data_IF_060109556522
#
_entry.id   IF_060109556522
#
_cell.length_a   1.000
_cell.length_b   1.000
_cell.length_c   1.000
_cell.angle_alpha   90.00
_cell.angle_beta   90.00
_cell.angle_gamma   90.00
#
_symmetry.space_group_name_H-M   'P 1'
#
loop_
_entity.id
_entity.type
_entity.pdbx_description
1 polymer ?
#
# COMPACT_ATOMS: atom_id res chain seq x y z
N UNK A 1 7.21 -38.30 45.22
CA UNK A 1 5.98 -37.68 44.65
C UNK A 1 6.58 -36.64 44.34
N UNK A 2 6.44 -36.55 42.76
CA UNK A 2 6.90 -35.14 41.19
C UNK A 2 5.14 -34.34 41.70
N UNK A 3 5.51 -33.36 42.30
CA UNK A 3 4.36 -32.60 41.61
C UNK A 3 4.72 -32.19 40.57
N UNK A 4 3.13 -32.73 39.64
CA UNK A 4 3.20 -31.79 38.34
C UNK A 4 2.86 -30.71 38.62
N UNK A 5 3.97 -29.68 37.82
CA UNK A 5 3.79 -28.25 37.63
C UNK A 5 2.24 -28.09 36.78
N UNK A 6 1.31 -27.91 37.32
CA UNK A 6 0.18 -27.48 36.28
C UNK A 6 0.28 -25.82 35.43
N UNK A 7 0.80 -25.83 34.31
CA UNK A 7 1.06 -24.81 33.62
C UNK A 7 -0.53 -24.04 33.28
N UNK A 8 -0.93 -23.00 33.96
CA UNK A 8 -2.12 -22.46 33.48
C UNK A 8 -2.05 -21.48 32.46
N UNK A 9 -2.68 -21.47 31.64
CA UNK A 9 -2.70 -20.17 30.49
C UNK A 9 -3.76 -19.76 30.90
N UNK A 10 -3.26 -18.58 31.30
CA UNK A 10 -4.11 -17.39 31.10
C UNK A 10 -4.17 -16.69 30.30
N UNK A 11 -5.08 -16.03 29.30
CA UNK A 11 -5.43 -15.82 28.62
C UNK A 11 -6.18 -14.11 28.42
N UNK A 12 -5.25 -12.96 28.59
CA UNK A 12 -5.96 -12.00 29.00
C UNK A 12 -6.91 -11.42 27.77
N UNK A 13 -8.08 -11.38 28.50
CA UNK A 13 -9.04 -10.48 27.04
C UNK A 13 -10.10 -9.76 27.65
N UNK A 14 -11.18 -9.10 27.18
CA UNK A 14 -12.56 -8.79 27.12
C UNK A 14 -13.00 -9.01 26.22
N UNK A 15 -14.50 -8.83 26.43
CA UNK A 15 -15.18 -8.86 25.40
C UNK A 15 -16.17 -7.67 25.35
N UNK A 16 -15.97 -7.21 24.36
CA UNK A 16 -16.79 -5.90 24.20
C UNK A 16 -18.37 -5.81 23.85
N UNK A 17 -19.22 -5.43 24.10
CA UNK A 17 -20.50 -5.82 23.17
C UNK A 17 -21.76 -4.54 22.89
N UNK A 18 -22.13 -4.17 21.86
CA UNK A 18 -23.54 -3.37 22.02
C UNK A 18 -24.54 -3.95 21.07
N UNK A 19 -25.40 -3.69 21.30
CA UNK A 19 -26.96 -4.28 20.26
C UNK A 19 -27.20 -5.75 20.19
N UNK A 20 -26.38 -6.61 21.49
CA UNK A 20 -26.82 -7.82 21.64
C UNK A 20 -25.64 -8.44 20.55
N UNK A 21 -24.57 -7.69 19.38
CA UNK A 21 -23.35 -7.99 19.01
C UNK A 21 -22.24 -8.10 19.82
N UNK A 22 -21.00 -9.06 20.07
CA UNK A 22 -20.41 -9.55 20.86
C UNK A 22 -18.91 -9.71 20.06
N UNK A 23 -17.87 -9.05 20.41
CA UNK A 23 -16.70 -9.18 20.14
C UNK A 23 -15.55 -9.67 20.45
N UNK A 24 -14.63 -10.71 20.99
CA UNK A 24 -13.73 -10.87 21.95
C UNK A 24 -12.37 -9.87 21.67
N UNK A 25 -11.89 -9.18 22.33
CA UNK A 25 -10.63 -8.15 22.58
C UNK A 25 -9.54 -9.13 23.30
N UNK A 26 -8.39 -9.34 22.38
CA UNK A 26 -7.05 -9.91 22.90
C UNK A 26 -6.50 -8.77 23.49
N UNK A 27 -6.23 -8.42 25.03
CA UNK A 27 -5.46 -7.32 25.66
C UNK A 27 -3.94 -7.61 25.62
N UNK A 28 -3.52 -8.99 25.17
CA UNK A 28 -2.04 -9.00 24.83
C UNK A 28 -2.02 -10.19 23.43
N UNK A 29 -0.84 -8.88 22.32
CA UNK A 29 -0.32 -9.52 21.15
C UNK A 29 0.80 -10.54 21.31
N UNK A 30 0.21 -12.03 21.34
CA UNK A 30 1.20 -12.84 21.13
C UNK A 30 2.35 -12.31 20.09
N UNK A 31 3.52 -12.06 20.28
CA UNK A 31 4.58 -12.69 19.62
C UNK A 31 5.64 -13.58 19.70
N UNK A 32 5.68 -14.70 18.87
CA UNK A 32 6.42 -15.80 19.27
C UNK A 32 8.02 -15.02 19.38
N UNK A 33 8.60 -15.78 20.62
CA UNK A 33 10.21 -15.36 20.58
C UNK A 33 10.47 -14.03 21.26
N UNK A 34 9.26 -13.21 21.65
CA UNK A 34 9.61 -11.51 21.91
C UNK A 34 9.74 -11.97 23.44
N UNK A 35 10.55 -10.95 24.31
CA UNK A 35 10.62 -11.34 25.22
C UNK A 35 9.11 -10.58 26.04
N UNK A 36 8.93 -11.10 27.24
CA UNK A 36 7.35 -10.62 28.07
C UNK A 36 7.46 -9.16 28.25
N UNK A 37 8.60 -8.27 28.41
CA UNK A 37 8.30 -6.92 28.97
C UNK A 37 8.11 -6.49 27.51
N UNK A 38 8.40 -6.39 26.01
CA UNK A 38 8.49 -6.00 24.92
C UNK A 38 6.83 -6.30 24.79
N UNK A 39 6.30 -7.76 25.06
CA UNK A 39 5.28 -8.10 24.79
C UNK A 39 3.80 -7.05 25.15
N UNK A 40 4.39 -6.91 26.74
CA UNK A 40 3.34 -6.28 27.25
C UNK A 40 3.47 -4.70 26.87
N UNK A 41 4.71 -4.32 26.78
CA UNK A 41 4.60 -2.31 26.22
C UNK A 41 3.95 -2.87 24.88
N UNK A 42 4.11 -3.50 23.48
CA UNK A 42 3.54 -3.21 22.48
C UNK A 42 2.15 -3.78 22.36
N UNK A 43 1.39 -4.30 23.53
CA UNK A 43 -0.01 -4.57 23.87
C UNK A 43 -0.89 -3.49 24.75
N UNK A 44 0.28 -2.32 25.66
CA UNK A 44 -0.35 -1.36 26.41
C UNK A 44 -0.31 -0.40 24.74
N UNK A 45 0.35 0.01 23.97
CA UNK A 45 0.39 1.00 22.61
C UNK A 45 -0.33 0.57 21.64
N UNK A 46 -0.80 -0.46 21.61
CA UNK A 46 -1.58 -1.07 20.75
C UNK A 46 -3.55 -1.05 21.02
N UNK A 47 -3.03 -0.96 22.58
CA UNK A 47 -4.77 -1.03 23.37
C UNK A 47 -5.56 -0.30 22.91
N UNK A 48 -5.36 1.16 22.67
CA UNK A 48 -5.97 2.27 22.14
C UNK A 48 -6.70 1.71 20.47
N UNK A 49 -6.16 1.01 19.50
CA UNK A 49 -6.37 1.10 18.94
C UNK A 49 -7.08 0.06 18.95
N UNK A 50 -6.88 -1.15 19.41
CA UNK A 50 -7.80 -2.71 19.76
C UNK A 50 -9.44 -2.20 20.36
N UNK A 51 -9.28 -1.60 21.44
CA UNK A 51 -10.78 -0.79 21.64
C UNK A 51 -11.48 -0.07 21.07
N UNK A 52 -10.56 0.55 20.17
CA UNK A 52 -11.44 1.78 19.14
C UNK A 52 -11.93 0.66 18.16
N UNK A 53 -11.30 0.10 17.55
CA UNK A 53 -11.52 -1.12 16.52
C UNK A 53 -12.91 -1.89 16.67
N UNK A 54 -12.41 -2.26 18.10
CA UNK A 54 -14.19 -3.44 18.83
C UNK A 54 -15.28 -2.81 18.53
N UNK A 55 -14.99 -1.09 18.97
CA UNK A 55 -16.25 -0.02 18.94
C UNK A 55 -16.78 -0.70 17.74
N UNK A 56 -15.57 0.48 16.74
CA UNK A 56 -15.87 0.58 15.01
C UNK A 56 -16.71 -0.43 14.52
N UNK A 57 -16.11 -1.95 14.57
CA UNK A 57 -17.09 -3.45 14.39
C UNK A 57 -18.54 -3.38 14.70
N UNK A 58 -18.38 -2.85 15.90
CA UNK A 58 -19.96 -3.04 16.42
C UNK A 58 -20.86 -2.45 16.16
N UNK A 59 -20.71 -1.02 16.00
CA UNK A 59 -21.37 0.42 15.73
C UNK A 59 -21.82 0.53 14.23
N UNK A 60 -20.85 -0.03 13.42
CA UNK A 60 -20.88 -0.56 11.97
C UNK A 60 -21.75 -1.01 11.62
N UNK A 61 -23.13 -1.16 11.25
CA UNK A 61 -24.96 -1.78 10.77
C UNK A 61 -24.98 -2.14 9.27
N UNK A 62 -23.81 -1.21 8.48
CA UNK A 62 -23.58 -1.38 6.91
C UNK A 62 -21.99 -1.46 6.45
N UNK A 63 -21.95 -2.48 5.85
CA UNK A 63 -20.30 -2.02 5.44
C UNK A 63 -20.17 -1.89 4.21
N UNK A 64 -19.49 -0.44 4.09
CA UNK A 64 -19.79 0.05 3.06
C UNK A 64 -18.88 -0.58 1.81
N UNK A 65 -18.70 -0.71 0.16
CA UNK A 65 -18.38 -1.20 -0.20
C UNK A 65 -16.68 -0.42 -0.88
N UNK A 66 -15.53 -1.54 -0.35
CA UNK A 66 -14.62 -0.96 -2.01
C UNK A 66 -13.56 -2.22 -2.32
N UNK A 67 -13.03 -1.85 -3.14
CA UNK A 67 -12.65 -2.92 -4.84
C UNK A 67 -11.17 -2.58 -5.21
N UNK A 68 -10.70 -3.64 -5.48
CA UNK A 68 -9.58 -3.83 -5.62
C UNK A 68 -10.00 -4.10 -7.21
N UNK A 69 -9.15 -2.80 -8.46
CA UNK A 69 -9.39 -2.49 -10.04
C UNK A 69 -8.43 -4.22 -10.08
N UNK A 70 -9.14 -4.45 -11.75
CA UNK A 70 -8.27 -5.43 -12.05
C UNK A 70 -8.39 -4.94 -14.00
N UNK A 71 -7.45 -5.34 -14.54
CA UNK A 71 -7.07 -4.78 -16.32
C UNK A 71 -6.34 -4.31 -16.95
N UNK A 72 -5.22 -3.80 -15.95
CA UNK A 72 -3.85 -3.26 -15.87
C UNK A 72 -2.70 -4.04 -15.10
N UNK A 73 -2.62 -5.63 -15.26
CA UNK A 73 -1.77 -6.15 -14.30
C UNK A 73 -1.76 -6.50 -12.78
N UNK A 74 -2.27 -5.61 -12.48
CA UNK A 74 -2.59 -5.66 -10.93
C UNK A 74 -2.61 -6.49 -9.83
N UNK A 75 -2.11 -7.20 -8.80
CA UNK A 75 -1.87 -8.00 -7.59
C UNK A 75 -3.23 -8.88 -7.84
N UNK A 76 -3.52 -10.13 -7.92
CA UNK A 76 -4.76 -10.52 -7.36
C UNK A 76 -4.78 -12.02 -6.81
N UNK A 77 -6.23 -12.26 -6.28
CA UNK A 77 -5.78 -13.67 -5.99
C UNK A 77 -5.01 -14.03 -4.60
N UNK A 78 -4.37 -14.95 -4.41
CA UNK A 78 -3.04 -14.97 -3.22
C UNK A 78 -2.36 -13.80 -2.80
N UNK A 79 -1.88 -12.63 -3.44
CA UNK A 79 -1.44 -11.75 -3.61
C UNK A 79 -1.80 -10.44 -2.81
N UNK A 80 -3.46 -10.89 -3.04
CA UNK A 80 -4.10 -9.56 -1.97
C UNK A 80 -5.24 -10.21 -0.93
N UNK A 81 -4.85 -11.81 -0.79
CA UNK A 81 -5.98 -12.47 0.04
C UNK A 81 -5.57 -11.77 1.38
N UNK A 82 -4.71 -11.63 2.12
CA UNK A 82 -4.39 -11.52 3.67
C UNK A 82 -4.96 -9.98 3.69
N UNK A 83 -4.87 -8.96 2.82
CA UNK A 83 -5.32 -7.46 3.09
C UNK A 83 -6.73 -7.05 2.57
N UNK A 84 -7.26 -8.27 1.74
CA UNK A 84 -8.72 -8.43 1.53
C UNK A 84 -9.45 -8.87 2.74
N UNK A 85 -9.01 -9.87 3.13
CA UNK A 85 -9.52 -10.74 4.22
C UNK A 85 -9.18 -9.52 5.59
N UNK A 86 -8.29 -8.95 6.04
CA UNK A 86 -8.45 -7.85 7.04
C UNK A 86 -9.58 -6.85 6.81
N UNK A 87 -9.17 -6.37 5.51
CA UNK A 87 -10.49 -5.26 4.88
C UNK A 87 -12.13 -5.60 5.30
N UNK A 88 -12.33 -6.89 5.10
CA UNK A 88 -13.24 -7.79 5.19
C UNK A 88 -13.68 -7.07 6.49
N UNK A 89 -13.36 -7.15 7.41
CA UNK A 89 -13.89 -6.90 8.80
C UNK A 89 -14.42 -5.40 8.64
N UNK A 90 -14.29 -4.16 7.87
CA UNK A 90 -15.20 -2.77 7.93
C UNK A 90 -15.57 -2.74 6.45
N UNK A 91 -14.95 -3.96 5.76
CA UNK A 91 -15.97 -3.27 4.03
C UNK A 91 -16.49 -4.75 3.59
N UNK A 92 -17.29 -4.13 2.08
CA UNK A 92 -17.61 -5.30 1.38
C UNK A 92 -16.50 -4.95 0.18
N UNK A 93 -15.25 -6.39 0.08
CA UNK A 93 -14.26 -6.14 -0.40
C UNK A 93 -14.53 -6.54 -1.76
N UNK A 94 -14.65 -6.42 -3.41
CA UNK A 94 -15.17 -6.45 -4.67
C UNK A 94 -13.71 -6.68 -5.34
N UNK A 95 -13.96 -6.97 -6.03
CA UNK A 95 -12.93 -6.95 -7.36
C UNK A 95 -13.32 -6.41 -8.51
N UNK A 96 -12.91 -5.02 -9.34
CA UNK A 96 -13.61 -4.58 -10.69
C UNK A 96 -12.56 -4.67 -11.55
N UNK A 97 -13.13 -5.33 -12.48
CA UNK A 97 -12.48 -5.21 -14.34
C UNK A 97 -12.45 -3.68 -14.73
N UNK A 98 -11.62 -2.95 -14.65
CA UNK A 98 -12.24 -1.85 -15.39
C UNK A 98 -12.26 -1.97 -16.60
N UNK A 99 -10.82 -2.21 -17.84
CA UNK A 99 -10.96 -2.55 -19.14
C UNK A 99 -12.41 -1.68 -20.01
N UNK A 100 -11.68 -0.18 -19.69
CA UNK A 100 -12.96 0.64 -20.52
C UNK A 100 -14.33 0.62 -20.27
N UNK A 101 -14.84 0.03 -19.46
CA UNK A 101 -15.93 0.19 -18.64
C UNK A 101 -16.68 0.86 -17.82
N UNK A 102 -17.44 2.41 -18.29
CA UNK A 102 -17.81 3.10 -18.23
C UNK A 102 -18.56 3.27 -16.85
N UNK A 103 -18.78 2.06 -16.76
CA UNK A 103 -19.76 2.00 -15.45
C UNK A 103 -19.16 1.25 -14.68
N UNK A 104 -17.67 1.01 -14.88
CA UNK A 104 -17.23 -0.15 -13.67
C UNK A 104 -17.85 0.57 -12.15
N UNK A 105 -16.89 2.15 -12.32
CA UNK A 105 -16.92 2.11 -10.70
C UNK A 105 -18.01 3.36 -10.26
N UNK A 106 -19.13 3.52 -11.13
CA UNK A 106 -20.45 4.32 -11.14
C UNK A 106 -21.80 3.48 -11.49
N UNK A 107 -22.74 3.66 -10.71
CA UNK A 107 -23.87 3.67 -11.31
C UNK A 107 -25.00 4.98 -10.92
N UNK A 108 -26.02 4.44 -12.60
CA UNK A 108 -27.05 5.43 -12.69
C UNK A 108 -28.38 4.93 -11.86
N UNK A 109 -28.63 5.89 -11.11
CA UNK A 109 -29.53 6.05 -10.42
C UNK A 109 -30.96 6.78 -10.93
N UNK A 110 -32.19 6.29 -11.11
CA UNK A 110 -33.33 7.29 -11.97
C UNK A 110 -33.63 7.78 -10.84
N UNK A 111 -33.99 9.21 -10.77
CA UNK A 111 -34.78 9.87 -9.76
C UNK A 111 -36.57 10.03 -9.96
N UNK A 112 -37.03 10.72 -9.19
CA UNK A 112 -38.67 10.08 -9.46
C UNK A 112 -39.02 11.11 -10.45
N UNK A 113 -38.40 12.29 -10.65
CA UNK A 113 -38.81 13.22 -12.12
C UNK A 113 -37.89 12.72 -13.52
N UNK A 114 -37.66 11.31 -13.65
CA UNK A 114 -37.41 10.97 -14.87
C UNK A 114 -35.71 11.63 -14.73
N UNK A 115 -34.68 11.97 -14.33
CA UNK A 115 -33.26 12.35 -14.29
C UNK A 115 -32.53 11.38 -13.93
N UNK A 116 -31.22 11.37 -14.05
CA UNK A 116 -30.63 10.45 -13.53
C UNK A 116 -29.25 10.99 -12.63
N UNK A 117 -29.27 10.36 -11.58
CA UNK A 117 -28.01 10.85 -10.85
C UNK A 117 -26.91 9.56 -10.93
N UNK A 118 -25.98 10.04 -11.37
CA UNK A 118 -24.54 9.13 -10.88
C UNK A 118 -23.62 8.81 -9.98
N UNK A 119 -23.60 8.22 -9.36
CA UNK A 119 -23.26 7.31 -8.13
C UNK A 119 -21.58 6.65 -8.47
N UNK A 120 -20.90 6.92 -7.22
CA UNK A 120 -20.13 5.89 -7.02
C UNK A 120 -20.38 4.57 -6.54
N UNK A 121 -20.03 3.34 -7.28
CA UNK A 121 -20.53 2.09 -6.49
C UNK A 121 -19.76 2.03 -5.24
N UNK A 122 -18.79 2.63 -5.23
CA UNK A 122 -17.06 1.76 -4.29
C UNK A 122 -16.97 3.35 -3.41
N UNK A 123 -16.91 2.89 -2.13
CA UNK A 123 -16.14 4.19 -0.82
C UNK A 123 -14.78 4.65 -1.43
N UNK A 124 -14.27 3.48 -1.80
CA UNK A 124 -12.78 3.48 -2.70
C UNK A 124 -12.54 2.40 -2.96
N UNK A 125 -11.88 2.63 -4.05
CA UNK A 125 -10.98 1.63 -5.03
C UNK A 125 -9.08 1.56 -4.40
N UNK A 126 -9.06 0.18 -4.80
CA UNK A 126 -7.36 -0.18 -4.56
C UNK A 126 -6.63 -0.59 -6.14
N UNK A 127 -5.62 0.40 -6.30
CA UNK A 127 -5.12 0.03 -7.85
C UNK A 127 -3.28 -0.30 -7.02
N UNK A 128 -3.43 -1.94 -7.12
CA UNK A 128 -2.51 -1.94 -6.64
C UNK A 128 -1.23 -2.78 -7.78
N UNK A 129 -0.18 -2.03 -7.87
CA UNK A 129 1.00 -2.43 -8.00
C UNK A 129 0.75 -2.72 -10.17
N UNK A 130 0.11 -2.02 -10.55
CA UNK A 130 -0.21 -2.14 -11.89
C UNK A 130 1.11 -2.48 -12.80
N UNK A 131 0.82 -3.19 -13.76
CA UNK A 131 2.42 -3.46 -14.84
C UNK A 131 1.91 -3.00 -15.99
N UNK A 132 0.63 -2.67 -16.30
CA UNK A 132 0.54 -2.25 -17.92
C UNK A 132 -0.23 -1.42 -18.41
N UNK A 133 -0.21 -0.24 -19.45
CA UNK A 133 -0.75 0.97 -19.73
C UNK A 133 -2.18 1.78 -19.44
N UNK A 134 -2.64 1.99 -18.99
CA UNK A 134 -3.86 2.99 -18.49
C UNK A 134 -4.18 3.45 -19.97
N UNK A 135 -5.25 2.84 -20.44
CA UNK A 135 -5.84 3.53 -21.61
C UNK A 135 -6.61 4.78 -21.40
N UNK A 136 -7.00 6.28 -21.99
CA UNK A 136 -7.08 7.57 -21.51
C UNK A 136 -8.78 7.51 -21.17
N UNK A 137 -9.28 6.02 -21.65
CA UNK A 137 -10.56 5.70 -21.49
C UNK A 137 -10.69 4.95 -19.71
N UNK A 138 -9.77 4.99 -19.56
CA UNK A 138 -10.06 3.99 -17.71
C UNK A 138 -9.24 5.55 -17.22
N UNK A 139 -7.67 5.91 -17.14
CA UNK A 139 -7.81 7.08 -17.17
C UNK A 139 -9.03 8.15 -16.59
N UNK A 140 -9.74 8.33 -17.61
CA UNK A 140 -11.50 9.14 -17.20
C UNK A 140 -12.21 8.58 -16.61
N UNK A 141 -12.67 7.31 -16.55
CA UNK A 141 -13.39 6.85 -15.36
C UNK A 141 -12.89 6.75 -14.50
N UNK A 142 -11.21 6.38 -14.15
CA UNK A 142 -11.02 7.13 -12.45
C UNK A 142 -10.96 8.65 -11.97
N UNK A 143 -10.30 9.28 -13.63
CA UNK A 143 -10.88 10.72 -12.88
C UNK A 143 -12.34 11.19 -12.62
N UNK A 144 -12.99 10.80 -13.08
CA UNK A 144 -14.52 11.28 -12.88
C UNK A 144 -15.05 10.33 -11.37
N UNK A 145 -14.45 9.00 -11.25
CA UNK A 145 -14.69 8.94 -10.05
C UNK A 145 -14.22 9.42 -8.80
N UNK A 146 -12.85 10.27 -9.28
CA UNK A 146 -12.53 10.50 -8.27
C UNK A 146 -13.55 12.19 -7.77
N UNK A 147 -14.02 12.96 -9.11
CA UNK A 147 -14.22 13.88 -9.38
C UNK A 147 -15.39 14.03 -8.13
N UNK A 148 -16.07 12.27 -8.27
CA UNK A 148 -17.50 12.27 -7.65
C UNK A 148 -17.21 11.88 -5.74
N UNK A 149 -16.14 12.92 -5.73
CA UNK A 149 -15.47 12.11 -4.04
C UNK A 149 -15.07 10.39 -4.05
N UNK A 150 -15.07 10.11 -5.07
CA UNK A 150 -14.60 8.45 -4.81
C UNK A 150 -12.71 8.44 -4.31
N UNK A 151 -12.41 7.62 -3.46
CA UNK A 151 -11.30 7.68 -2.67
C UNK A 151 -10.31 6.73 -3.71
N UNK A 152 -8.70 6.44 -3.62
CA UNK A 152 -8.11 5.85 -4.52
C UNK A 152 -7.04 5.41 -3.58
N UNK A 153 -6.59 4.18 -3.45
CA UNK A 153 -4.92 3.92 -3.11
C UNK A 153 -4.26 3.59 -3.82
N UNK A 154 -3.65 4.53 -4.32
CA UNK A 154 -2.91 3.99 -5.43
C UNK A 154 -1.22 3.31 -4.98
N UNK A 155 -0.98 2.34 -5.19
CA UNK A 155 0.39 1.80 -4.87
C UNK A 155 0.77 1.13 -6.11
N UNK A 156 1.99 2.03 -6.50
CA UNK A 156 2.18 2.45 -7.72
C UNK A 156 4.15 2.30 -7.85
N UNK A 157 4.73 1.41 -8.68
CA UNK A 157 6.53 1.28 -8.76
C UNK A 157 5.95 1.98 -10.16
N UNK A 158 6.83 2.93 -10.28
CA UNK A 158 7.54 3.79 -11.69
C UNK A 158 8.66 2.96 -12.10
N UNK A 159 9.35 1.98 -11.21
CA UNK A 159 10.47 1.45 -11.73
C UNK A 159 10.27 -0.09 -11.81
N UNK A 160 10.17 -0.81 -12.65
CA UNK A 160 10.45 -2.56 -12.59
C UNK A 160 11.70 -3.29 -12.16
N UNK A 161 11.78 -3.62 -11.21
CA UNK A 161 12.89 -4.92 -10.77
C UNK A 161 12.26 -5.92 -9.36
N UNK A 162 13.05 -6.99 -9.72
CA UNK A 162 12.38 -8.36 -9.65
C UNK A 162 13.75 -9.18 -8.82
N UNK A 163 13.68 -9.46 -7.54
CA UNK A 163 14.28 -10.44 -6.87
C UNK A 163 14.28 -11.99 -7.84
N UNK A 164 12.99 -12.52 -8.72
CA UNK A 164 13.85 -13.36 -8.97
C UNK A 164 14.49 -13.28 -10.55
N UNK A 165 14.42 -12.42 -10.77
CA UNK A 165 15.80 -12.10 -12.01
C UNK A 165 17.14 -12.07 -11.06
N UNK A 166 17.25 -11.29 -9.95
CA UNK A 166 18.53 -11.67 -8.99
C UNK A 166 19.03 -12.98 -8.68
N UNK A 167 18.22 -13.16 -8.25
CA UNK A 167 18.27 -14.79 -7.87
C UNK A 167 18.52 -15.97 -8.88
N UNK A 168 18.05 -15.37 -9.90
CA UNK A 168 18.21 -16.61 -11.27
C UNK A 168 19.56 -16.03 -12.15
N UNK A 169 20.15 -14.91 -11.98
CA UNK A 169 21.43 -14.29 -12.81
C UNK A 169 22.03 -14.06 -12.03
N UNK A 170 22.13 -13.24 -10.98
CA UNK A 170 22.48 -12.29 -10.11
C UNK A 170 22.79 -10.75 -10.12
N UNK A 171 22.25 -10.63 -11.38
CA UNK A 171 22.07 -9.02 -11.46
C UNK A 171 20.70 -9.18 -12.06
N UNK A 172 19.65 -7.84 -12.05
CA UNK A 172 18.91 -7.57 -13.34
C UNK A 172 19.16 -5.94 -13.69
N UNK A 173 18.23 -5.85 -14.18
CA UNK A 173 18.69 -3.78 -14.48
C UNK A 173 16.87 -2.90 -13.67
N UNK A 174 16.99 -2.16 -13.30
CA UNK A 174 15.84 -1.29 -12.61
C UNK A 174 15.80 -0.33 -13.56
N UNK A 175 14.67 -0.32 -14.72
CA UNK A 175 13.97 0.44 -15.26
C UNK A 175 12.74 0.74 -15.32
N UNK A 176 12.54 2.25 -15.99
CA UNK A 176 11.47 3.02 -15.70
C UNK A 176 10.33 2.19 -15.95
N UNK A 177 9.07 1.80 -15.98
CA UNK A 177 7.73 1.21 -16.57
C UNK A 177 6.95 2.59 -16.06
N UNK A 178 6.47 2.88 -17.75
CA UNK A 178 5.66 3.76 -17.53
C UNK A 178 4.15 3.31 -18.03
N UNK A 179 3.15 3.66 -17.36
CA UNK A 179 1.89 3.07 -17.49
C UNK A 179 1.06 3.86 -17.69
N UNK A 180 1.20 5.27 -17.90
CA UNK A 180 0.67 6.62 -18.41
C UNK A 180 -0.56 6.98 -17.04
N UNK A 181 0.26 6.90 -15.89
CA UNK A 181 -0.32 7.97 -14.70
C UNK A 181 0.18 9.13 -14.77
N UNK A 182 1.21 9.28 -14.98
CA UNK A 182 2.48 10.28 -14.71
C UNK A 182 1.20 11.78 -14.78
N UNK A 183 0.44 12.27 -15.51
CA UNK A 183 -0.10 13.24 -16.20
C UNK A 183 -1.08 13.50 -15.32
N UNK A 184 -1.94 12.70 -14.88
CA UNK A 184 -3.25 12.37 -13.83
C UNK A 184 -2.31 12.69 -12.39
N UNK A 185 -1.44 11.61 -12.28
CA UNK A 185 -0.68 11.62 -10.56
C UNK A 185 0.08 13.44 -10.82
N UNK A 186 0.25 13.81 -11.26
CA UNK A 186 1.17 15.23 -11.61
C UNK A 186 -0.29 16.57 -11.19
N UNK A 187 -1.50 15.95 -12.25
CA UNK A 187 -2.11 16.79 -11.86
C UNK A 187 -2.81 16.89 -10.41
N UNK A 188 -3.00 15.55 -9.79
CA UNK A 188 -3.28 15.65 -8.68
C UNK A 188 -2.70 16.02 -7.22
N UNK A 189 -1.19 16.19 -7.31
CA UNK A 189 -0.44 17.38 -6.71
C UNK A 189 0.97 16.04 -6.17
N UNK A 190 1.25 14.89 -7.26
CA UNK A 190 2.58 14.24 -6.65
C UNK A 190 2.99 14.00 -8.21
N UNK A 191 4.62 13.92 -8.45
CA UNK A 191 5.19 12.98 -8.87
C UNK A 191 5.91 11.91 -8.36
N UNK A 192 6.30 10.94 -8.82
CA UNK A 192 6.61 9.49 -9.03
C UNK A 192 7.77 9.75 -9.89
N UNK A 193 8.95 9.57 -9.13
CA UNK A 193 10.57 9.33 -9.97
C UNK A 193 11.11 8.51 -10.42
N UNK A 194 12.03 8.11 -11.06
CA UNK A 194 11.82 7.26 -11.79
C UNK A 194 13.44 6.31 -11.15
N UNK A 195 13.03 5.65 -9.63
CA UNK A 195 14.55 5.74 -9.25
C UNK A 195 14.21 4.91 -8.30
N UNK A 196 15.52 4.21 -7.69
CA UNK A 196 15.14 3.49 -6.34
C UNK A 196 15.91 3.30 -5.62
N UNK A 197 14.82 3.48 -4.20
CA UNK A 197 15.66 4.32 -3.04
C UNK A 197 16.66 2.50 -2.13
N UNK A 198 17.29 2.98 -1.43
CA UNK A 198 18.41 2.32 -1.01
C UNK A 198 18.61 2.93 0.53
N UNK A 199 18.36 2.03 1.34
CA UNK A 199 18.64 2.28 2.99
C UNK A 199 19.05 1.71 3.54
N UNK A 200 20.04 2.07 4.28
CA UNK A 200 21.05 1.13 5.77
C UNK A 200 20.30 0.45 6.36
N UNK A 201 18.66 0.92 7.19
CA UNK A 201 17.64 0.09 8.04
C UNK A 201 16.79 -0.18 6.64
N UNK A 202 17.19 -1.95 6.18
CA UNK A 202 17.02 -2.92 5.18
C UNK A 202 16.77 -4.30 5.99
N UNK A 203 15.64 -4.16 5.70
CA UNK A 203 15.12 -6.10 5.54
C UNK A 203 16.23 -6.70 4.89
N UNK A 204 16.32 -8.18 5.37
CA UNK A 204 17.51 -8.93 5.74
C UNK A 204 16.97 -9.75 4.39
N UNK A 205 17.32 -10.60 3.26
CA UNK A 205 16.90 -11.51 2.78
C UNK A 205 18.42 -12.56 2.71
N UNK A 206 17.35 -14.06 2.50
CA UNK A 206 17.97 -14.85 2.82
C UNK A 206 19.13 -15.48 1.13
N UNK A 207 20.24 -15.86 1.50
CA UNK A 207 20.96 -16.39 0.63
C UNK A 207 21.47 -17.36 0.72
N UNK A 208 21.88 -18.57 -0.42
CA UNK A 208 22.38 -20.13 -0.24
C UNK A 208 24.11 -19.39 -0.28
N UNK A 209 24.71 -19.95 0.75
CA UNK A 209 26.06 -19.79 1.86
C UNK A 209 27.05 -20.95 1.81
N UNK A 210 26.10 -22.54 1.39
CA UNK A 210 26.76 -23.88 1.22
C UNK A 210 25.73 -24.92 2.00
N UNK A 211 26.50 -25.57 2.30
CA UNK A 211 25.65 -26.96 2.77
C UNK A 211 26.67 -27.64 3.80
N UNK A 212 25.59 -27.88 4.88
CA UNK A 212 25.95 -28.96 5.66
C UNK A 212 25.43 -30.44 5.80
N UNK A 213 26.27 -31.19 5.40
CA UNK A 213 26.16 -32.81 4.97
C UNK A 213 24.76 -32.58 3.61
N UNK A 214 23.40 -32.92 3.73
CA UNK A 214 23.05 -32.37 2.97
C UNK A 214 22.09 -31.66 2.98
N UNK A 215 22.16 -30.86 3.98
CA UNK A 215 21.01 -29.45 4.37
C UNK A 215 21.97 -28.44 3.50
N UNK A 216 20.98 -27.22 2.65
CA UNK A 216 21.15 -26.47 2.29
C UNK A 216 21.53 -25.28 3.67
N UNK A 217 22.09 -24.22 3.57
CA UNK A 217 22.66 -23.56 4.66
C UNK A 217 22.08 -22.01 3.76
N UNK A 218 21.58 -21.11 4.58
CA UNK A 218 21.24 -20.15 4.20
C UNK A 218 22.04 -19.06 5.22
N UNK A 219 22.62 -17.84 5.01
CA UNK A 219 22.90 -16.44 5.61
C UNK A 219 21.95 -15.61 4.94
N UNK A 220 21.69 -14.42 6.63
CA UNK A 220 20.51 -13.60 6.02
C UNK A 220 21.83 -11.79 5.95
N UNK A 221 21.26 -11.31 4.32
CA UNK A 221 22.12 -10.33 4.79
C UNK A 221 21.33 -9.08 4.49
N UNK A 222 21.41 -7.99 4.87
CA UNK A 222 20.66 -6.57 4.72
C UNK A 222 20.46 -6.02 3.20
N UNK A 223 19.15 -6.70 2.79
CA UNK A 223 18.98 -6.03 1.25
C UNK A 223 18.87 -4.84 0.96
N UNK A 224 19.48 -3.38 0.53
CA UNK A 224 19.66 -2.05 0.79
C UNK A 224 18.45 -1.61 -0.22
N UNK A 225 17.57 -2.85 -1.49
CA UNK A 225 17.12 -2.32 -1.94
C UNK A 225 15.46 -2.42 -1.48
N UNK A 226 15.31 -3.09 -0.13
CA UNK A 226 14.22 -3.18 1.09
C UNK A 226 13.94 -2.51 2.04
N UNK A 227 14.43 -1.25 1.93
CA UNK A 227 14.10 -0.49 2.97
C UNK A 227 12.88 -0.66 3.81
N UNK A 228 13.22 -0.45 5.20
CA UNK A 228 12.32 -0.84 6.34
C UNK A 228 11.70 0.81 6.47
N UNK A 229 10.50 1.20 6.36
CA UNK A 229 10.11 2.52 6.33
C UNK A 229 9.46 2.84 8.29
N UNK A 230 9.91 3.94 8.65
CA UNK A 230 8.93 4.15 9.94
C UNK A 230 8.09 5.48 9.96
N UNK A 231 6.95 5.46 10.62
CA UNK A 231 6.57 6.59 10.90
C UNK A 231 7.11 7.84 11.52
N UNK A 232 7.20 9.18 10.65
CA UNK A 232 7.88 10.09 11.61
C UNK A 232 6.22 11.19 12.12
N UNK A 233 5.53 10.48 11.18
CA UNK A 233 4.55 11.86 11.00
C UNK A 233 3.28 11.54 12.48
N UNK A 234 2.87 12.38 12.84
CA UNK A 234 1.44 12.40 13.79
C UNK A 234 0.26 12.57 13.57
N UNK A 235 0.60 12.31 11.59
CA UNK A 235 -1.00 11.56 11.34
C UNK A 235 -1.47 10.75 11.85
N UNK A 236 -2.91 10.43 11.82
CA UNK A 236 -3.94 9.63 12.71
C UNK A 236 -3.39 8.33 11.23
N UNK A 237 -3.38 8.16 10.18
CA UNK A 237 -2.78 6.86 9.31
C UNK A 237 -2.02 5.55 9.42
N UNK A 238 -1.05 7.05 10.15
CA UNK A 238 0.20 6.36 10.91
C UNK A 238 0.99 6.43 12.03
N UNK A 239 -0.27 7.22 12.74
CA UNK A 239 0.67 7.69 14.13
C UNK A 239 0.25 6.06 14.44
N UNK A 240 1.56 5.45 15.57
CA UNK A 240 1.52 3.94 16.20
C UNK A 240 1.69 2.74 15.26
N UNK A 241 2.13 3.16 13.68
CA UNK A 241 2.03 2.47 12.69
C UNK A 241 3.50 1.37 13.08
N UNK A 242 3.41 0.10 13.02
CA UNK A 242 4.89 -0.77 12.83
C UNK A 242 5.40 0.01 11.95
N UNK A 243 6.83 -0.84 11.87
CA UNK A 243 7.57 -1.24 10.64
C UNK A 243 6.72 -1.51 9.45
N UNK A 244 6.83 -0.97 7.93
CA UNK A 244 6.78 -1.53 6.90
C UNK A 244 7.79 -1.65 6.10
N UNK A 245 7.78 -2.65 6.17
CA UNK A 245 8.72 -3.38 4.87
C UNK A 245 8.39 -3.17 3.49
N UNK A 246 8.94 -2.74 2.64
CA UNK A 246 8.85 -2.61 1.36
C UNK A 246 10.10 -3.48 0.13
N UNK A 247 9.67 -3.22 -0.93
CA UNK A 247 10.82 -3.97 -1.81
C UNK A 247 10.79 -3.05 -3.23
N UNK A 248 11.98 -2.79 -3.38
CA UNK A 248 12.32 -1.62 -4.89
C UNK A 248 11.44 -0.79 -4.82
N UNK A 249 11.52 0.21 -3.99
CA UNK A 249 10.41 1.36 -4.01
C UNK A 249 11.31 2.72 -4.60
N UNK A 250 10.20 3.85 -5.30
CA UNK A 250 10.77 4.82 -5.56
C UNK A 250 10.22 6.06 -4.56
N UNK A 251 10.61 7.31 -5.14
CA UNK A 251 9.96 8.60 -3.98
C UNK A 251 9.07 9.33 -4.91
N UNK A 252 8.53 9.95 -4.26
CA UNK A 252 7.24 10.76 -4.52
C UNK A 252 7.54 12.42 -4.27
N UNK A 253 7.64 13.24 -5.03
CA UNK A 253 7.68 14.49 -4.74
C UNK A 253 6.73 15.14 -4.88
N UNK A 254 6.19 15.94 -3.80
CA UNK A 254 4.66 16.95 -3.83
C UNK A 254 4.61 17.67 -4.98
N UNK A 255 4.17 18.22 -5.92
CA UNK A 255 4.00 19.13 -6.52
C UNK A 255 2.68 19.82 -6.72
N UNK A 256 2.73 20.97 -7.58
CA UNK A 256 1.52 21.92 -8.45
C UNK A 256 0.64 22.11 -7.01
N UNK A 257 -0.41 22.62 -7.10
CA UNK A 257 -1.56 22.72 -6.98
C UNK A 257 -1.74 23.27 -5.06
N UNK A 258 -1.64 24.54 -4.60
CA UNK A 258 -1.51 24.79 -3.46
C UNK A 258 -3.07 24.41 -2.64
N UNK A 259 -4.22 24.54 -3.35
CA UNK A 259 -5.33 23.78 -3.33
C UNK A 259 -5.31 22.26 -2.49
N UNK A 260 -4.42 21.57 -2.97
CA UNK A 260 -4.66 20.04 -2.36
C UNK A 260 -3.60 20.23 -1.52
N UNK A 261 -3.65 19.63 -0.32
CA UNK A 261 -3.23 19.56 0.52
C UNK A 261 -2.19 17.98 0.70
N UNK A 262 -1.10 18.39 0.95
CA UNK A 262 -0.15 17.48 0.72
C UNK A 262 0.58 16.65 2.31
N UNK A 263 0.12 15.59 2.71
CA UNK A 263 0.95 15.24 3.83
C UNK A 263 2.23 13.47 3.80
N UNK A 264 3.47 14.43 3.89
CA UNK A 264 3.83 13.11 3.62
C UNK A 264 3.86 11.90 5.00
N UNK A 265 3.35 10.82 4.68
CA UNK A 265 2.81 9.57 5.43
C UNK A 265 4.18 8.89 6.23
N UNK A 266 5.14 8.73 5.07
CA UNK A 266 6.04 7.52 5.34
C UNK A 266 7.67 7.83 4.59
N UNK A 267 8.48 8.05 5.31
CA UNK A 267 10.14 8.52 4.60
C UNK A 267 10.84 6.76 4.51
N UNK A 268 12.14 6.91 3.81
CA UNK A 268 12.82 6.38 4.34
C UNK A 268 14.05 6.63 5.63
N UNK A 269 14.82 6.57 5.92
CA UNK A 269 15.79 7.05 6.71
C UNK A 269 16.83 8.05 6.57
N UNK A 270 17.78 8.49 7.39
CA UNK A 270 18.52 9.44 6.86
C UNK A 270 20.08 8.56 6.30
N UNK A 271 19.69 7.31 6.37
CA UNK A 271 20.94 6.68 5.44
C UNK A 271 20.18 6.14 4.24
N UNK A 272 19.61 6.79 3.87
CA UNK A 272 19.19 6.98 2.20
C UNK A 272 20.09 7.22 0.58
N UNK A 273 20.16 6.49 -0.04
CA UNK A 273 20.36 6.64 -1.40
C UNK A 273 19.90 6.42 -2.73
N UNK A 274 19.89 7.22 -3.63
CA UNK A 274 19.15 7.31 -4.41
C UNK A 274 19.33 6.80 -5.76
N UNK A 275 19.26 5.65 -6.35
CA UNK A 275 19.53 5.04 -7.48
C UNK A 275 18.62 5.41 -8.63
N UNK A 276 19.27 6.11 -9.71
CA UNK A 276 18.07 6.41 -11.17
C UNK A 276 18.93 5.56 -11.73
N UNK A 277 17.27 5.49 -12.71
CA UNK A 277 17.24 4.40 -13.56
C UNK A 277 18.25 4.91 -14.87
N UNK A 278 18.32 3.79 -15.64
CA UNK A 278 18.70 2.58 -15.21
C UNK A 278 19.61 2.32 -14.89
N UNK A 279 18.71 1.25 -13.32
CA UNK A 279 20.19 1.09 -12.70
C UNK A 279 20.61 -0.46 -12.70
N UNK A 280 21.64 -1.21 -12.35
CA UNK A 280 21.99 -2.08 -12.47
C UNK A 280 22.00 -3.02 -11.05
N UNK A 281 21.70 -3.73 -10.68
CA UNK A 281 21.10 -4.23 -9.23
C UNK A 281 21.89 -5.66 -9.10
N UNK A 282 22.92 -6.01 -8.32
CA UNK A 282 23.25 -6.82 -8.46
C UNK A 282 23.88 -7.46 -6.55
N UNK A 283 24.04 -8.50 -6.24
CA UNK A 283 24.21 -9.01 -5.03
C UNK A 283 25.34 -8.83 -4.95
N UNK A 284 26.20 -8.54 -5.66
CA UNK A 284 27.81 -7.56 -5.79
C UNK A 284 28.17 -6.70 -4.56
N UNK A 285 26.75 -6.09 -4.47
CA UNK A 285 26.63 -4.82 -3.55
C UNK A 285 27.23 -6.02 -1.97
N UNK A 286 26.97 -7.31 -1.51
CA UNK A 286 26.54 -7.63 -0.66
C UNK A 286 28.47 -8.15 -0.03
N UNK A 287 28.81 -8.20 -0.77
CA UNK A 287 30.59 -8.41 -0.80
C UNK A 287 31.18 -7.46 -0.02
N UNK A 288 30.79 -6.43 0.34
CA UNK A 288 31.22 -5.36 0.93
C UNK A 288 30.63 -4.47 1.94
N UNK A 289 31.22 -4.10 3.03
CA UNK A 289 30.56 -3.06 4.17
C UNK A 289 30.13 -1.92 3.13
N UNK A 290 28.82 -1.51 3.31
CA UNK A 290 28.54 -0.30 2.60
C UNK A 290 29.18 1.14 3.17
N UNK A 291 29.57 2.02 2.73
CA UNK A 291 30.13 3.16 3.17
C UNK A 291 28.80 3.66 3.42
N UNK A 292 29.22 4.67 4.58
CA UNK A 292 27.72 5.42 4.71
C UNK A 292 27.27 6.78 4.03
N UNK A 293 28.94 6.89 3.68
CA UNK A 293 29.15 8.70 2.71
C UNK A 293 28.22 7.94 1.18
N UNK A 294 28.21 6.95 1.33
CA UNK A 294 27.12 6.90 -0.14
C UNK A 294 25.60 6.86 0.46
N UNK A 295 25.31 6.57 1.46
CA UNK A 295 23.75 6.52 2.19
C UNK A 295 23.31 8.20 2.58
N UNK A 296 24.03 9.29 2.16
CA UNK A 296 23.89 10.66 3.00
C UNK A 296 22.98 11.75 2.05
N UNK A 297 21.99 10.81 1.50
CA UNK A 297 20.68 11.33 1.01
C UNK A 297 19.73 11.72 2.06
N UNK A 298 18.51 12.79 2.05
CA UNK A 298 17.92 13.16 3.21
C UNK A 298 17.00 12.23 2.88
N UNK A 299 16.10 11.67 4.09
CA UNK A 299 14.54 11.28 3.62
C UNK A 299 13.77 11.17 2.71
N UNK A 300 13.36 10.30 2.18
CA UNK A 300 12.81 10.44 0.78
C UNK A 300 11.35 10.30 0.87
N UNK A 301 10.22 10.71 0.51
CA UNK A 301 8.89 10.40 0.82
C UNK A 301 8.60 8.97 -0.02
N UNK A 302 7.55 8.35 0.36
CA UNK A 302 7.67 7.33 -0.19
C UNK A 302 5.84 6.73 -0.33
N UNK A 303 5.17 7.70 0.79
CA UNK A 303 3.60 7.85 0.59
C UNK A 303 3.58 9.21 1.56
N UNK A 304 2.25 9.54 0.34
CA UNK A 304 1.56 11.28 0.60
C UNK A 304 0.10 10.72 0.51
N UNK A 305 -0.54 11.49 1.33
CA UNK A 305 -1.68 11.54 1.47
C UNK A 305 -2.11 13.08 1.01
N UNK A 306 -3.08 13.27 -0.68
CA UNK A 306 -3.92 14.38 -0.77
C UNK A 306 -5.49 14.54 -0.57
N UNK A 307 -5.24 15.49 -0.24
CA UNK A 307 -6.76 15.47 0.28
C UNK A 307 -6.92 17.42 -0.12
N UNK A 308 -8.41 17.63 -0.67
CA UNK A 308 -8.77 18.99 -1.06
C UNK A 308 -9.89 18.58 -2.35
N UNK A 309 -9.93 19.47 -3.18
CA UNK A 309 -10.23 20.12 -4.12
C UNK A 309 -10.15 19.53 -4.97
N UNK A 310 -10.04 18.44 -6.30
CA UNK A 310 -9.10 18.24 -7.33
C UNK A 310 -9.81 18.57 -8.23
N UNK A 311 -9.17 18.89 -9.54
CA UNK A 311 -9.02 19.42 -10.52
C UNK A 311 -9.45 18.07 -11.60
N UNK A 312 -10.48 17.99 -12.37
CA UNK A 312 -10.70 16.62 -13.76
C UNK A 312 -8.87 17.13 -13.80
N UNK A 313 -8.56 16.26 -14.41
CA UNK A 313 -7.04 15.61 -15.94
C UNK A 313 -7.91 16.64 -17.30
N UNK A 314 -9.19 16.27 -17.30
CA UNK A 314 -9.97 17.18 -18.63
C UNK A 314 -10.77 17.70 -18.42
N UNK A 315 -10.57 18.89 -17.65
CA UNK A 315 -11.54 19.71 -17.53
C UNK A 315 -11.77 20.75 -18.75
N UNK A 316 -10.63 20.50 -19.61
CA UNK A 316 -10.89 21.50 -21.57
C UNK A 316 -10.60 20.32 -22.12
N UNK A 317 -11.32 19.18 -21.90
CA UNK A 317 -11.35 17.69 -22.85
C UNK A 317 -12.42 17.09 -22.85
N UNK A 318 -13.35 17.39 -22.20
CA UNK A 318 -14.44 16.68 -21.71
C UNK A 318 -15.38 16.27 -23.01
N UNK A 319 -15.82 17.39 -23.52
CA UNK A 319 -16.42 17.29 -24.88
C UNK A 319 -16.12 16.03 -25.59
N UNK A 320 -14.57 16.20 -26.25
CA UNK A 320 -13.92 15.30 -27.23
C UNK A 320 -14.48 13.77 -26.84
N UNK A 321 -13.60 13.66 -25.07
CA UNK A 321 -13.91 12.13 -24.90
C UNK A 321 -15.12 12.02 -24.62
N UNK A 322 -16.01 12.85 -23.94
CA UNK A 322 -17.36 12.22 -24.08
C UNK A 322 -18.11 11.83 -25.02
N UNK A 323 -17.56 12.86 -26.14
CA UNK A 323 -18.67 12.29 -27.76
C UNK A 323 -17.72 10.45 -28.30
N UNK A 324 -16.59 10.57 -27.66
CA UNK A 324 -15.95 9.48 -27.86
C UNK A 324 -16.34 7.97 -27.25
N UNK A 325 -16.50 8.11 -25.73
CA UNK A 325 -17.18 7.23 -24.96
C UNK A 325 -18.55 6.74 -25.30
N UNK A 326 -19.54 7.55 -25.72
CA UNK A 326 -20.38 8.07 -26.73
C UNK A 326 -20.93 7.00 -27.64
N UNK A 327 -20.40 7.17 -28.69
CA UNK A 327 -19.86 6.47 -29.62
C UNK A 327 -19.78 4.62 -29.50
N UNK A 328 -19.22 4.14 -28.85
CA UNK A 328 -18.18 3.17 -28.52
C UNK A 328 -19.46 2.40 -27.48
N UNK A 329 -20.31 2.45 -26.73
CA UNK A 329 -21.31 2.09 -25.31
C UNK A 329 -22.50 1.57 -26.13
#
# INVERSE_FOLDING_TARGET
KKEGMQQQRIFPGAIVSHKGREIPLSLISEQIGAPPDVIINNSIQALEYNISNAIRKLSNTGKPKIAFTQGHGELRGAEIADIARALSDYYIVERVNMSGRVNALTERKENEDGTYTVLNKYKAIIIAKPDSIFSEKDKFIIDQYIMKGGKVLWLIDPVFASMDSIQSADRTMGITQDINLNDMLFRYGVRLNSNLLMDLNALPIPLYTGQIGNQPQFSFFPWYYFPVLTSTSSHPVVNNLNAVRTEFISSIDTVGNPAISKTVLLTTSKYTRVANTPVMISLDILRREPDPADYNQPPQAVAVLLEGEFESLYNNRXSALLAEALKTG
#
